data_IF_054614864389
#
_entry.id   IF_054614864389
#
_cell.length_a   1.000
_cell.length_b   1.000
_cell.length_c   1.000
_cell.angle_alpha   90.00
_cell.angle_beta   90.00
_cell.angle_gamma   90.00
#
_symmetry.space_group_name_H-M   'P 1'
#
loop_
_entity.id
_entity.type
_entity.pdbx_description
1 polymer ?
#
# COMPACT_ATOMS: atom_id res chain seq x y z
N UNK A 1 -24.30 16.46 -1.11
CA UNK A 1 -23.43 15.30 -1.45
C UNK A 1 -21.72 16.12 -0.36
N UNK A 2 -21.49 15.09 0.58
CA UNK A 2 -20.42 15.30 1.10
C UNK A 2 -19.11 14.58 0.24
N UNK A 3 -18.02 15.30 0.48
CA UNK A 3 -16.49 15.52 -0.38
C UNK A 3 -16.01 14.95 1.03
N UNK A 4 -14.93 14.14 0.46
CA UNK A 4 -13.70 13.64 1.75
C UNK A 4 -12.46 14.02 1.28
N UNK A 5 -11.39 14.17 1.82
CA UNK A 5 -10.00 14.23 1.31
C UNK A 5 -9.64 12.58 1.74
N UNK A 6 -8.68 12.40 0.92
CA UNK A 6 -8.35 11.26 0.79
C UNK A 6 -7.06 11.05 0.61
N UNK A 7 -6.25 10.26 1.48
CA UNK A 7 -5.23 9.99 0.76
C UNK A 7 -5.24 8.39 1.45
N UNK A 8 -4.57 7.76 -0.18
CA UNK A 8 -4.83 6.11 0.35
C UNK A 8 -3.33 5.44 -0.47
N UNK A 9 -2.06 6.06 -0.37
CA UNK A 9 -0.63 5.46 -0.82
C UNK A 9 0.27 6.40 0.08
N UNK A 10 0.06 5.78 1.81
CA UNK A 10 1.42 6.35 2.44
C UNK A 10 2.10 5.45 2.96
N UNK A 11 3.50 5.36 3.16
CA UNK A 11 4.17 4.63 3.25
C UNK A 11 5.07 5.04 4.67
N UNK A 12 5.30 4.16 5.60
CA UNK A 12 5.78 4.66 6.94
C UNK A 12 7.07 3.61 7.22
N UNK A 13 7.53 3.82 8.51
CA UNK A 13 8.98 3.66 9.07
C UNK A 13 9.04 2.20 8.54
N UNK A 14 8.11 1.31 7.87
CA UNK A 14 8.41 0.05 7.78
C UNK A 14 8.88 -0.09 6.04
N UNK A 15 8.53 0.86 5.71
CA UNK A 15 8.72 0.46 4.37
C UNK A 15 10.13 1.60 3.61
N UNK A 16 11.18 0.48 3.43
CA UNK A 16 12.57 1.36 3.36
C UNK A 16 12.97 2.52 2.42
N UNK A 17 11.84 2.57 2.00
CA UNK A 17 11.61 4.30 0.79
C UNK A 17 11.43 5.30 1.61
N UNK A 18 10.51 5.06 3.07
CA UNK A 18 10.11 6.02 3.78
C UNK A 18 11.16 6.64 4.24
N UNK A 19 10.76 7.78 5.09
CA UNK A 19 11.27 8.30 6.18
C UNK A 19 11.09 7.63 7.32
N UNK A 20 12.55 7.34 8.46
CA UNK A 20 11.81 7.13 9.70
C UNK A 20 11.25 8.16 10.84
N UNK A 21 11.08 9.24 10.23
CA UNK A 21 9.97 10.36 10.23
C UNK A 21 8.45 10.20 10.16
N UNK A 22 8.26 8.96 9.26
CA UNK A 22 7.03 8.27 8.85
C UNK A 22 6.51 7.41 9.72
N UNK A 23 6.36 7.83 11.16
CA UNK A 23 5.98 6.41 11.84
C UNK A 23 4.26 6.73 11.78
N UNK A 24 4.05 5.59 12.49
CA UNK A 24 2.33 6.16 12.89
C UNK A 24 1.68 7.42 13.67
N UNK A 25 2.12 7.61 14.34
CA UNK A 25 1.44 9.05 15.35
C UNK A 25 1.99 10.21 14.36
N UNK A 26 3.13 10.29 13.42
CA UNK A 26 3.47 11.25 12.87
C UNK A 26 2.87 11.50 11.38
N UNK A 27 1.96 10.62 10.56
CA UNK A 27 1.57 10.15 9.83
C UNK A 27 -0.02 10.71 9.98
N UNK A 28 -0.69 9.96 11.37
CA UNK A 28 -1.64 10.66 11.52
C UNK A 28 -1.63 11.62 12.09
N UNK A 29 -1.15 12.65 12.60
CA UNK A 29 -0.93 14.28 13.06
C UNK A 29 -1.02 14.46 11.75
N UNK A 30 -0.22 14.57 10.92
CA UNK A 30 0.33 15.39 9.64
C UNK A 30 -1.72 15.25 9.01
N UNK A 31 -1.75 13.92 9.04
CA UNK A 31 -3.34 14.02 8.27
C UNK A 31 -4.38 15.15 8.43
N UNK A 32 -4.01 14.90 9.99
CA UNK A 32 -5.06 15.93 10.63
C UNK A 32 -4.85 17.28 10.35
N UNK A 33 -3.60 17.58 10.68
CA UNK A 33 -3.69 19.01 10.45
C UNK A 33 -3.62 19.51 8.68
N UNK A 34 -4.05 18.83 7.99
CA UNK A 34 -3.73 19.05 6.88
C UNK A 34 -5.49 18.78 6.49
N UNK A 35 -6.00 18.27 7.13
CA UNK A 35 -7.78 18.13 6.71
C UNK A 35 -8.11 16.85 5.67
N UNK A 36 -7.05 15.97 6.42
CA UNK A 36 -7.44 14.67 5.86
C UNK A 36 -8.46 14.14 6.01
N UNK A 37 -9.49 13.41 5.47
CA UNK A 37 -11.07 12.91 6.09
C UNK A 37 -10.55 11.06 6.22
N UNK A 38 -9.78 11.10 5.25
CA UNK A 38 -9.44 9.40 5.03
C UNK A 38 -8.59 8.94 4.83
N UNK A 39 -7.53 8.34 5.29
CA UNK A 39 -6.09 8.01 4.97
C UNK A 39 -5.78 6.09 4.82
N UNK A 40 -4.94 5.47 4.08
CA UNK A 40 -4.77 4.32 3.75
C UNK A 40 -3.06 3.93 4.52
N UNK A 41 -2.41 3.60 5.00
CA UNK A 41 -0.92 3.02 5.53
C UNK A 41 -1.22 1.78 4.05
N UNK A 42 0.18 1.87 3.20
CA UNK A 42 -0.13 1.26 2.66
C UNK A 42 1.90 0.53 2.52
N UNK A 43 2.23 0.28 3.50
CA UNK A 43 3.75 -0.28 3.30
C UNK A 43 3.77 -1.35 1.86
N UNK A 44 4.90 -1.41 1.82
CA UNK A 44 5.49 -2.25 0.95
C UNK A 44 5.05 -4.20 0.99
N UNK A 45 4.12 -4.29 0.80
CA UNK A 45 3.76 -6.13 1.19
C UNK A 45 3.77 -6.05 2.48
N UNK A 46 3.24 -5.70 3.30
CA UNK A 46 2.89 -5.27 4.64
C UNK A 46 1.57 -4.55 5.49
N UNK A 47 1.51 -4.92 6.65
CA UNK A 47 0.13 -3.96 7.53
C UNK A 47 0.67 -3.99 8.57
N UNK A 48 1.65 -3.98 9.12
CA UNK A 48 1.29 -3.80 10.66
C UNK A 48 1.47 -2.44 11.23
N UNK A 49 2.12 -1.41 10.77
CA UNK A 49 2.08 -0.30 10.86
C UNK A 49 0.22 0.67 10.42
N UNK A 50 -0.43 0.07 9.69
CA UNK A 50 -1.62 0.13 9.43
C UNK A 50 -2.06 0.45 10.77
N UNK A 51 -2.20 -0.63 11.63
CA UNK A 51 -2.81 -1.08 12.64
C UNK A 51 -2.62 -0.25 13.70
N UNK A 52 -1.29 -0.04 13.70
CA UNK A 52 -1.18 0.96 15.04
C UNK A 52 -1.60 2.06 14.59
N UNK A 53 -1.61 2.79 13.28
CA UNK A 53 -2.71 3.98 12.67
C UNK A 53 -3.50 4.27 13.22
N UNK A 54 -4.64 2.87 12.96
CA UNK A 54 -5.57 2.67 13.77
C UNK A 54 -6.23 2.88 15.05
N UNK A 55 -5.43 2.16 15.65
CA UNK A 55 -5.11 2.66 17.30
C UNK A 55 -5.30 4.10 17.52
N UNK A 56 -4.56 4.71 16.79
CA UNK A 56 -4.09 6.28 17.27
C UNK A 56 -5.20 6.73 17.01
N UNK A 57 -6.06 6.37 16.11
CA UNK A 57 -7.64 7.22 15.63
C UNK A 57 -8.53 7.03 16.07
N UNK A 58 -8.87 6.29 16.83
CA UNK A 58 -9.95 5.46 17.50
C UNK A 58 -11.23 6.75 17.74
N UNK A 59 -10.39 7.69 18.37
CA UNK A 59 -11.48 8.86 19.01
C UNK A 59 -11.42 9.68 18.31
N UNK A 60 -11.30 9.95 16.90
CA UNK A 60 -11.33 11.08 16.37
C UNK A 60 -11.85 11.01 14.56
N UNK A 61 -12.11 11.98 13.81
CA UNK A 61 -13.31 12.25 13.08
C UNK A 61 -11.70 11.57 11.53
N UNK A 62 -11.16 11.14 11.84
CA UNK A 62 -10.07 10.93 10.35
C UNK A 62 -9.98 9.20 10.96
N UNK A 63 -10.46 8.93 8.83
CA UNK A 63 -10.77 7.45 9.44
C UNK A 63 -9.21 6.63 8.68
N UNK A 64 -9.34 5.60 9.31
CA UNK A 64 -7.57 4.91 8.84
C UNK A 64 -8.02 3.47 8.67
N UNK A 65 -8.01 3.18 6.74
CA UNK A 65 -7.73 2.20 6.00
C UNK A 65 -6.73 0.84 6.45
N UNK A 66 -6.94 0.05 6.75
CA UNK A 66 -5.82 -1.06 6.38
C UNK A 66 -5.11 -1.39 5.07
N UNK A 67 -3.96 -1.04 4.37
CA UNK A 67 -3.55 -1.29 3.51
C UNK A 67 -2.19 -2.01 3.02
N UNK A 68 -1.84 -2.30 1.92
CA UNK A 68 -0.39 -2.49 1.70
C UNK A 68 -0.14 -2.17 0.38
N UNK A 69 0.86 -1.66 -0.09
CA UNK A 69 1.18 -1.72 -1.63
C UNK A 69 1.74 -3.11 -2.40
N UNK A 70 1.35 -4.34 -2.26
CA UNK A 70 1.49 -5.57 -3.33
C UNK A 70 2.40 -5.41 -4.20
N UNK A 71 3.68 -5.84 -4.39
CA UNK A 71 4.27 -5.86 -5.41
C UNK A 71 3.94 -7.20 -6.22
N UNK A 72 3.95 -7.75 -7.41
CA UNK A 72 3.60 -9.01 -7.91
C UNK A 72 5.21 -9.49 -8.81
N UNK A 73 4.97 -10.29 -8.85
CA UNK A 73 5.72 -11.29 -9.98
C UNK A 73 6.05 -10.29 -11.16
N UNK A 74 5.39 -9.81 -12.07
CA UNK A 74 5.64 -8.84 -12.93
C UNK A 74 6.05 -7.64 -12.39
N UNK A 75 6.45 -7.42 -11.50
CA UNK A 75 6.99 -6.12 -10.84
C UNK A 75 5.81 -4.92 -11.20
N UNK A 76 4.72 -5.69 -10.87
CA UNK A 76 3.29 -4.45 -10.58
C UNK A 76 3.10 -3.96 -9.62
N UNK A 77 3.02 -2.70 -8.68
CA UNK A 77 2.35 -2.23 -7.71
C UNK A 77 0.99 -2.16 -7.87
N UNK A 78 0.26 -2.46 -6.65
CA UNK A 78 -0.91 -2.73 -6.45
C UNK A 78 -1.49 -2.28 -4.99
N UNK A 79 -2.37 -1.75 -4.63
CA UNK A 79 -2.84 -0.97 -3.51
C UNK A 79 -4.17 -1.82 -3.35
N UNK A 80 -3.50 -2.89 -2.11
CA UNK A 80 -4.95 -3.37 -1.85
C UNK A 80 -5.81 -3.29 -0.38
N UNK A 81 -6.22 -2.75 0.00
CA UNK A 81 -6.77 -1.76 0.57
C UNK A 81 -8.21 -2.64 1.76
N UNK A 82 -8.45 -1.77 2.56
CA UNK A 82 -9.07 -2.85 3.32
C UNK A 82 -10.02 -2.01 4.45
N UNK A 83 -11.08 -2.60 4.85
CA UNK A 83 -12.01 -1.59 5.87
C UNK A 83 -11.83 -2.63 7.35
N UNK A 84 -11.94 -3.64 7.18
CA UNK A 84 -11.75 -4.73 8.17
C UNK A 84 -10.54 -5.26 8.82
N UNK A 85 -10.05 -4.51 9.57
CA UNK A 85 -8.09 -5.64 10.68
C UNK A 85 -8.28 -6.87 9.91
N UNK A 86 -9.48 -7.21 10.55
CA UNK A 86 -9.68 -9.26 10.63
C UNK A 86 -9.00 -9.70 8.92
N UNK A 87 -9.42 -9.35 7.63
CA UNK A 87 -9.77 -8.88 6.38
C UNK A 87 -8.14 -8.99 6.11
N UNK A 88 -7.88 -7.95 6.33
CA UNK A 88 -6.53 -7.72 5.74
C UNK A 88 -5.55 -8.49 6.40
N UNK A 89 -5.49 -8.44 8.06
CA UNK A 89 -4.73 -9.36 8.54
C UNK A 89 -4.94 -10.91 7.81
N UNK A 90 -5.62 -11.18 7.65
CA UNK A 90 -6.34 -13.05 6.66
C UNK A 90 -5.32 -12.65 5.22
N UNK A 91 -5.38 -12.05 5.03
CA UNK A 91 -4.77 -11.43 3.43
C UNK A 91 -3.33 -11.41 3.86
N UNK A 92 -3.00 -10.56 4.28
CA UNK A 92 -1.65 -10.73 4.42
C UNK A 92 -0.76 -11.55 5.14
N UNK A 93 -1.25 -12.56 5.72
CA UNK A 93 -1.12 -13.73 6.24
C UNK A 93 -0.71 -14.95 5.18
N UNK A 94 -0.97 -14.44 3.90
CA UNK A 94 -0.86 -15.50 2.62
C UNK A 94 -0.17 -14.92 1.73
N UNK A 95 -0.03 -13.64 1.69
CA UNK A 95 0.85 -12.77 1.07
C UNK A 95 2.36 -13.02 1.34
N UNK A 96 3.09 -12.65 2.68
CA UNK A 96 3.71 -12.84 3.68
C UNK A 96 4.48 -13.91 3.40
N UNK A 97 3.63 -15.20 3.12
CA UNK A 97 4.16 -16.59 3.13
C UNK A 97 4.89 -16.72 1.51
N UNK A 98 4.19 -16.26 0.59
CA UNK A 98 4.69 -15.84 -0.71
C UNK A 98 5.97 -14.51 -1.14
N UNK A 99 5.56 -13.90 -0.06
CA UNK A 99 7.07 -13.22 0.06
C UNK A 99 8.27 -14.38 0.16
N UNK A 100 9.55 -13.39 -1.17
CA UNK A 100 11.05 -14.35 -0.96
C UNK A 100 11.61 -14.61 0.80
N UNK A 101 12.11 -15.18 0.91
CA UNK A 101 12.48 -15.41 2.14
C UNK A 101 14.46 -15.13 1.96
N UNK A 102 14.34 -13.37 1.60
CA UNK A 102 15.84 -12.70 1.41
C UNK A 102 15.59 -11.63 2.60
N UNK A 103 16.88 -11.91 3.18
CA UNK A 103 16.75 -11.07 4.15
C UNK A 103 17.16 -9.42 3.80
N UNK A 104 16.63 -8.22 4.42
CA UNK A 104 16.86 -7.78 4.00
C UNK A 104 18.45 -7.02 4.90
N UNK A 105 19.11 -5.85 3.60
CA UNK A 105 20.53 -5.43 3.92
C UNK A 105 20.27 -3.65 4.60
N UNK A 106 19.87 -2.95 5.88
CA UNK A 106 19.35 -2.27 5.80
C UNK A 106 20.63 -0.80 5.40
N UNK A 107 21.96 -1.20 5.03
CA UNK A 107 23.16 -0.31 4.84
C UNK A 107 22.93 -0.36 3.44
N UNK A 108 21.60 -1.02 2.47
CA UNK A 108 21.65 -0.48 0.97
C UNK A 108 20.10 -0.18 0.75
N UNK A 109 19.22 -0.95 1.69
CA UNK A 109 17.78 -0.76 1.48
C UNK A 109 16.98 0.37 2.33
N UNK A 110 17.96 0.11 3.50
CA UNK A 110 17.10 0.62 4.70
C UNK A 110 16.80 0.41 5.62
N UNK A 111 16.23 1.03 6.64
CA UNK A 111 15.65 -0.17 8.00
C UNK A 111 13.86 -0.15 7.47
N UNK A 112 13.18 -1.36 8.19
CA UNK A 112 11.88 -1.80 8.19
C UNK A 112 11.74 -1.85 9.37
N UNK A 113 10.52 -0.64 9.84
CA UNK A 113 10.59 -0.59 11.23
C UNK A 113 8.94 -0.36 11.43
N UNK A 114 9.00 -1.67 12.75
CA UNK A 114 7.61 -1.96 13.09
C UNK A 114 7.47 -0.98 14.54
N UNK A 115 6.45 0.13 14.31
CA UNK A 115 6.39 1.17 15.97
C UNK A 115 5.09 1.08 16.23
N UNK A 116 4.93 0.78 17.61
CA UNK A 116 3.58 1.39 18.15
C UNK A 116 2.93 2.69 18.01
N UNK A 117 1.85 2.61 18.68
CA UNK A 117 1.27 3.77 19.30
C UNK A 117 1.87 5.17 19.75
N UNK A 118 2.96 4.95 20.50
CA UNK A 118 3.94 5.38 20.98
C UNK A 118 5.38 5.92 20.39
N UNK A 119 5.65 5.81 19.27
CA UNK A 119 6.63 5.64 18.95
C UNK A 119 7.58 4.54 19.12
N UNK A 120 7.60 3.87 20.10
CA UNK A 120 8.61 2.57 20.64
C UNK A 120 8.77 1.38 19.23
N UNK A 121 9.59 1.14 19.21
CA UNK A 121 9.75 0.20 18.28
C UNK A 121 9.50 -1.26 18.70
N UNK A 122 9.16 -1.77 18.25
CA UNK A 122 8.49 -3.00 18.62
C UNK A 122 9.25 -4.14 18.17
N UNK A 123 9.98 -4.16 16.50
CA UNK A 123 10.98 -4.85 16.05
C UNK A 123 10.99 -4.46 14.76
N UNK A 124 12.35 -4.75 14.33
CA UNK A 124 12.86 -4.35 12.96
C UNK A 124 12.11 -6.34 11.96
N UNK A 125 11.40 -5.54 10.65
CA UNK A 125 11.60 -6.77 9.80
C UNK A 125 12.66 -7.02 9.41
N UNK A 126 12.94 -8.43 8.99
CA UNK A 126 14.00 -9.48 8.91
C UNK A 126 13.75 -9.52 7.34
N UNK A 127 13.10 -9.55 6.57
CA UNK A 127 12.75 -10.04 5.20
C UNK A 127 12.67 -8.76 4.36
N UNK A 128 13.34 -8.62 3.34
CA UNK A 128 13.00 -7.52 2.21
C UNK A 128 11.63 -7.18 1.52
N UNK A 129 10.83 -6.51 2.36
CA UNK A 129 10.02 -6.39 1.68
C UNK A 129 9.51 -5.27 0.55
N UNK A 130 11.00 -5.03 -0.09
CA UNK A 130 10.87 -4.62 -1.57
C UNK A 130 10.96 -5.73 -3.01
N UNK A 131 10.82 -6.78 -2.16
CA UNK A 131 10.77 -7.99 -2.83
C UNK A 131 9.28 -8.30 -3.62
N UNK A 132 9.45 -8.57 -5.04
CA UNK A 132 8.27 -8.74 -5.11
C UNK A 132 7.52 -10.46 -4.85
N UNK A 133 5.96 -10.61 -4.49
CA UNK A 133 5.67 -11.77 -4.15
C UNK A 133 5.45 -12.70 -5.30
N UNK A 134 5.93 -14.00 -5.15
CA UNK A 134 5.37 -14.92 -5.90
C UNK A 134 4.24 -15.01 -6.23
N UNK A 135 3.60 -13.96 -7.08
CA UNK A 135 1.84 -14.01 -7.27
C UNK A 135 1.69 -13.34 -8.36
N UNK A 136 1.30 -13.81 -9.36
CA UNK A 136 0.63 -13.14 -10.59
C UNK A 136 -0.27 -11.83 -10.80
N UNK A 137 -0.01 -10.77 -11.00
CA UNK A 137 -1.47 -9.86 -11.19
C UNK A 137 -2.66 -10.56 -11.17
N UNK A 138 -2.95 -11.60 -12.23
CA UNK A 138 -4.21 -11.60 -12.00
C UNK A 138 -4.94 -12.32 -10.53
N UNK A 139 -3.72 -13.23 -10.21
CA UNK A 139 -4.11 -13.78 -8.89
C UNK A 139 -3.83 -13.37 -7.62
N UNK A 140 -3.50 -12.22 -7.56
CA UNK A 140 -3.39 -11.16 -6.61
C UNK A 140 -4.58 -10.45 -6.40
N UNK A 141 -5.28 -9.48 -7.99
CA UNK A 141 -6.30 -8.95 -7.57
C UNK A 141 -6.91 -9.66 -7.45
N UNK A 142 -7.79 -11.50 -7.84
CA UNK A 142 -8.39 -12.09 -7.55
C UNK A 142 -9.01 -12.50 -5.83
N UNK A 143 -7.17 -12.89 -5.45
CA UNK A 143 -6.97 -13.36 -4.08
C UNK A 143 -7.45 -11.89 -3.05
N UNK A 144 -7.69 -10.61 -2.98
CA UNK A 144 -7.46 -9.24 -2.76
C UNK A 144 -9.63 -9.02 -2.96
N UNK A 145 -9.77 -9.51 -4.02
CA UNK A 145 -11.33 -8.86 -4.43
C UNK A 145 -11.95 -10.05 -3.70
N UNK A 146 -11.61 -11.43 -3.51
CA UNK A 146 -12.09 -12.56 -2.70
C UNK A 146 -11.94 -12.38 -1.22
N UNK A 147 -10.85 -11.64 -0.70
CA UNK A 147 -10.89 -10.76 0.98
C UNK A 147 -11.76 -9.82 1.47
N UNK A 148 -12.01 -9.19 0.21
CA UNK A 148 -13.24 -8.19 0.60
C UNK A 148 -12.56 -6.60 -0.11
N UNK A 149 -11.46 -6.43 -0.24
CA UNK A 149 -10.44 -5.67 -0.65
C UNK A 149 -10.78 -4.78 -1.77
N UNK A 150 -10.47 -3.45 -1.13
CA UNK A 150 -10.55 -2.50 -2.89
C UNK A 150 -9.45 -2.70 -3.42
N UNK A 151 -9.08 -2.84 -4.70
CA UNK A 151 -7.60 -2.74 -5.38
C UNK A 151 -7.53 -1.83 -6.71
N UNK A 152 -6.52 -1.32 -6.38
CA UNK A 152 -6.30 -0.18 -7.19
C UNK A 152 -4.48 -0.37 -7.67
N UNK A 153 -4.56 -0.29 -9.24
CA UNK A 153 -3.35 -0.02 -9.68
C UNK A 153 -2.06 0.87 -9.18
N UNK A 154 -1.33 0.86 -8.80
CA UNK A 154 -0.74 2.05 -8.07
C UNK A 154 -0.12 2.70 -9.26
N UNK A 155 -0.02 3.80 -9.19
CA UNK A 155 0.77 5.36 -9.95
C UNK A 155 1.27 4.27 -11.98
N UNK A 156 0.09 4.01 -12.32
CA UNK A 156 -0.19 3.86 -13.66
C UNK A 156 0.86 4.41 -14.94
N UNK A 157 1.14 5.93 -14.66
CA UNK A 157 1.76 6.66 -15.48
C UNK A 157 3.44 7.01 -14.72
N UNK A 158 3.89 5.65 -14.28
CA UNK A 158 5.10 5.31 -13.33
C UNK A 158 5.89 4.99 -14.74
N UNK A 159 7.32 4.73 -14.30
CA UNK A 159 8.27 4.21 -16.22
C UNK A 159 8.51 3.06 -15.11
N UNK A 160 8.06 2.77 -13.84
CA UNK A 160 8.76 1.66 -13.08
C UNK A 160 7.70 1.02 -12.64
N UNK A 161 7.34 -0.39 -11.94
CA UNK A 161 6.52 -0.92 -11.23
C UNK A 161 4.91 -0.37 -11.55
N UNK A 162 4.80 -0.09 -12.64
CA UNK A 162 3.43 0.18 -13.24
C UNK A 162 2.76 -0.97 -14.15
N UNK A 163 1.46 -0.88 -13.98
CA UNK A 163 0.61 -1.73 -15.31
C UNK A 163 1.37 -1.78 -16.50
N UNK A 164 1.37 -0.23 -16.93
CA UNK A 164 1.35 0.07 -18.33
C UNK A 164 3.09 -0.18 -18.92
N UNK A 165 3.63 0.06 -17.66
CA UNK A 165 5.44 0.02 -17.85
C UNK A 165 5.69 -1.79 -17.91
N UNK A 166 5.10 -2.54 -17.40
CA UNK A 166 5.50 -4.09 -17.03
C UNK A 166 4.46 -4.87 -18.69
N UNK A 167 3.42 -4.36 -18.75
CA UNK A 167 2.55 -5.07 -19.74
C UNK A 167 2.14 -4.37 -20.96
N UNK A 168 2.22 -2.89 -20.79
CA UNK A 168 1.83 -2.19 -22.25
C UNK A 168 0.41 -1.55 -22.31
N UNK A 169 -0.20 -2.30 -21.00
CA UNK A 169 -1.88 -1.81 -21.43
C UNK A 169 -2.64 -2.17 -19.80
N UNK A 170 -3.70 -1.57 -19.62
CA UNK A 170 -4.41 -2.23 -18.34
C UNK A 170 -5.44 -3.01 -19.04
N UNK A 171 -5.05 -4.40 -18.34
CA UNK A 171 -5.98 -5.26 -18.78
C UNK A 171 -7.84 -5.20 -18.25
N UNK A 172 -8.77 -5.50 -19.48
CA UNK A 172 -10.09 -5.08 -19.38
C UNK A 172 -11.28 -6.15 -18.11
N UNK A 173 -10.24 -7.43 -18.02
CA UNK A 173 -11.01 -8.47 -17.18
C UNK A 173 -10.27 -8.32 -15.82
N UNK A 174 -9.51 -7.66 -15.48
CA UNK A 174 -9.16 -7.15 -14.33
C UNK A 174 -10.34 -6.43 -13.39
N UNK A 175 -10.56 -7.14 -12.07
CA UNK A 175 -11.55 -6.25 -11.39
C UNK A 175 -11.05 -5.11 -10.73
N UNK A 176 -10.34 -4.48 -10.96
CA UNK A 176 -9.99 -2.87 -10.54
C UNK A 176 -10.64 -2.23 -10.25
N UNK A 177 -10.71 -1.88 -8.91
CA UNK A 177 -11.59 -0.67 -8.19
C UNK A 177 -10.88 0.52 -9.41
N UNK A 178 -9.82 1.21 -8.76
CA UNK A 178 -9.33 2.32 -9.16
C UNK A 178 -8.12 2.30 -10.29
N UNK A 179 -7.47 3.36 -10.62
CA UNK A 179 -5.95 3.56 -11.29
C UNK A 179 -5.40 4.79 -10.50
N UNK A 180 -4.26 4.62 -9.73
CA UNK A 180 -3.74 6.38 -9.59
C UNK A 180 -2.57 6.16 -10.55
N UNK A 181 -3.10 7.75 -10.37
CA UNK A 181 -2.43 8.51 -11.59
C UNK A 181 -1.55 9.63 -10.90
N UNK A 182 -0.02 9.69 -10.85
CA UNK A 182 0.96 11.06 -10.38
C UNK A 182 0.20 12.02 -10.46
N UNK A 183 0.69 12.58 -11.62
CA UNK A 183 0.24 13.35 -12.63
C UNK A 183 -1.03 13.67 -13.49
N UNK A 184 -1.88 14.45 -12.98
CA UNK A 184 -3.20 14.62 -14.04
C UNK A 184 -2.83 15.00 -15.37
N UNK A 185 -1.60 15.75 -15.77
CA UNK A 185 -1.34 16.12 -16.95
C UNK A 185 -0.80 14.84 -18.05
N UNK A 186 -0.95 13.53 -17.37
CA UNK A 186 -0.44 12.40 -18.20
C UNK A 186 -1.93 11.93 -18.70
N UNK A 187 -2.88 12.19 -18.11
CA UNK A 187 -4.50 11.13 -18.38
C UNK A 187 -5.32 11.35 -19.82
N UNK A 188 -5.03 12.56 -20.11
CA UNK A 188 -5.00 12.17 -21.99
C UNK A 188 -4.13 11.23 -22.56
N UNK A 189 -3.01 10.67 -22.57
CA UNK A 189 -2.00 10.13 -22.47
C UNK A 189 -2.02 8.34 -22.70
N UNK A 190 -2.60 8.72 -21.26
CA UNK A 190 -2.99 6.84 -20.75
C UNK A 190 -4.41 6.22 -21.25
N UNK A 191 -5.49 7.47 -21.63
CA UNK A 191 -6.36 7.11 -21.98
C UNK A 191 -6.35 6.05 -23.03
N UNK A 192 -5.48 5.91 -23.42
CA UNK A 192 -5.03 4.57 -25.01
C UNK A 192 -4.66 3.24 -24.70
N UNK A 193 -4.40 3.75 -22.79
CA UNK A 193 -3.81 1.73 -22.48
C UNK A 193 -4.75 1.68 -21.67
N UNK A 194 -6.53 2.13 -21.32
CA UNK A 194 -7.30 1.86 -20.47
C UNK A 194 -8.75 1.24 -21.46
N UNK A 195 -8.26 1.01 -23.16
CA UNK A 195 -9.32 0.58 -23.32
C UNK A 195 -9.56 -1.67 -23.77
#
# INVERSE_FOLDING_TARGET
>A
MKTFRCDLHIHSTLSPCASLEMSPRNIFTKARQSGIDIIAITDHNMIENSFFTYEISKDSDTTVLFGMELQTEEEIHLLVIFDDYGAASSFHKKIYKLLPDVKNDPSYFGDQVVVDCNDDIVRFEERLLLNSVQISLNDAVFLAKNAGAAVISSHIDSPNYSIISQLGYVPNDLPLDALEIRNKANIPQLMQFIL
#
